data_IF_448813417439
#
_entry.id   IF_448813417439
#
_cell.length_a   1.000
_cell.length_b   1.000
_cell.length_c   1.000
_cell.angle_alpha   90.00
_cell.angle_beta   90.00
_cell.angle_gamma   90.00
#
_symmetry.space_group_name_H-M   'P 1'
#
loop_
_entity.id
_entity.type
_entity.pdbx_description
1 polymer ?
#
# COMPACT_ATOMS: atom_id res chain seq x y z
N UNK A 1 2.85 11.55 0.61
CA UNK A 1 3.09 10.25 0.94
C UNK A 1 3.23 9.29 -0.13
N UNK A 2 2.66 8.99 -0.81
CA UNK A 2 2.68 8.03 -1.54
C UNK A 2 4.33 7.99 -2.91
N UNK A 3 4.31 9.85 -3.33
CA UNK A 3 5.30 9.98 -3.97
C UNK A 3 7.05 9.67 -3.74
N UNK A 4 6.88 10.25 -1.75
CA UNK A 4 8.20 9.33 -1.07
C UNK A 4 8.23 8.12 -0.90
N UNK A 5 7.60 7.57 -1.44
CA UNK A 5 7.52 5.77 -0.99
C UNK A 5 8.45 5.08 -2.02
N UNK A 6 7.61 5.63 -3.35
CA UNK A 6 7.92 5.35 -4.61
C UNK A 6 9.44 5.93 -4.81
N UNK A 7 9.60 6.84 -4.30
CA UNK A 7 11.29 7.73 -4.54
C UNK A 7 12.16 6.42 -3.99
N UNK A 8 12.82 6.07 -5.00
CA UNK A 8 14.44 5.29 -5.01
C UNK A 8 15.14 6.52 -5.24
N UNK A 9 16.36 6.10 -4.40
CA UNK A 9 17.95 6.96 -4.80
C UNK A 9 17.15 8.61 -5.29
N UNK A 10 16.26 9.72 -4.33
CA UNK A 10 16.45 10.23 -4.44
C UNK A 10 15.70 10.87 -5.76
N UNK A 11 15.59 10.46 -6.83
CA UNK A 11 14.41 10.34 -8.11
C UNK A 11 13.32 10.96 -8.21
N UNK A 12 12.92 12.02 -7.63
CA UNK A 12 11.85 12.65 -7.74
C UNK A 12 10.87 12.93 -8.83
N UNK A 13 11.52 13.16 -9.98
CA UNK A 13 10.84 13.09 -11.27
C UNK A 13 10.38 11.68 -12.05
N UNK A 14 11.15 10.75 -11.76
CA UNK A 14 10.61 9.39 -11.81
C UNK A 14 9.91 8.57 -11.41
N UNK A 15 9.40 9.67 -10.10
CA UNK A 15 8.97 9.05 -9.08
C UNK A 15 7.23 9.67 -9.34
N UNK A 16 7.32 10.84 -9.97
CA UNK A 16 5.94 11.44 -10.80
C UNK A 16 5.63 10.61 -12.26
N UNK A 17 6.74 10.44 -12.80
CA UNK A 17 6.33 9.70 -14.28
C UNK A 17 5.95 8.62 -13.94
N UNK A 18 6.17 7.67 -12.90
CA UNK A 18 5.86 6.30 -12.87
C UNK A 18 4.26 6.46 -12.66
N UNK A 19 4.26 7.79 -11.33
CA UNK A 19 2.42 7.27 -11.02
C UNK A 19 1.59 8.25 -12.00
N UNK A 20 2.09 8.93 -12.86
CA UNK A 20 1.71 8.99 -14.08
C UNK A 20 1.42 8.40 -14.58
N UNK A 21 1.69 7.75 -15.11
CA UNK A 21 1.69 6.59 -16.16
C UNK A 21 0.78 5.12 -15.57
N UNK A 22 0.73 5.17 -13.97
CA UNK A 22 0.04 4.41 -13.30
C UNK A 22 -1.40 4.88 -13.99
N UNK A 23 -1.66 5.97 -13.04
CA UNK A 23 -3.04 6.87 -13.34
C UNK A 23 -3.90 6.80 -14.96
N UNK A 24 -2.80 6.97 -15.60
CA UNK A 24 -2.90 7.00 -17.15
C UNK A 24 -3.62 5.47 -17.62
N UNK A 25 -3.04 4.17 -17.15
CA UNK A 25 -3.66 2.76 -17.22
C UNK A 25 -4.78 2.82 -16.39
N UNK A 26 -4.88 3.12 -15.57
CA UNK A 26 -6.40 3.26 -14.59
C UNK A 26 -7.20 3.22 -15.05
N UNK A 27 -7.07 4.79 -15.82
CA UNK A 27 -8.17 5.65 -16.39
C UNK A 27 -8.32 4.90 -17.96
N UNK A 28 -7.76 4.54 -18.61
CA UNK A 28 -7.92 3.86 -19.47
C UNK A 28 -8.18 2.06 -19.71
N UNK A 29 -8.24 1.35 -18.28
CA UNK A 29 -9.39 0.83 -17.92
C UNK A 29 -10.31 0.70 -17.42
N UNK A 30 -10.62 1.83 -16.61
CA UNK A 30 -11.86 1.74 -15.44
C UNK A 30 -12.96 3.00 -16.08
N UNK A 31 -11.94 3.98 -16.89
CA UNK A 31 -13.31 4.99 -17.64
C UNK A 31 -13.41 6.24 -16.84
N UNK A 32 -13.23 5.87 -15.51
CA UNK A 32 -13.41 6.70 -14.26
C UNK A 32 -12.25 7.46 -13.68
N UNK A 33 -12.34 8.15 -12.73
CA UNK A 33 -11.48 9.06 -12.59
C UNK A 33 -10.97 8.28 -11.27
N UNK A 34 -9.32 8.20 -12.19
CA UNK A 34 -8.40 7.45 -11.54
C UNK A 34 -7.89 7.64 -9.62
N UNK A 35 -8.08 9.12 -9.51
CA UNK A 35 -8.04 9.30 -8.29
C UNK A 35 -9.12 8.60 -7.06
N UNK A 36 -10.63 8.59 -7.50
CA UNK A 36 -11.85 7.65 -7.00
C UNK A 36 -11.06 5.96 -6.67
N UNK A 37 -11.05 5.56 -8.32
CA UNK A 37 -10.10 4.07 -7.63
C UNK A 37 -9.19 3.80 -7.14
N UNK A 38 -7.74 5.03 -6.90
CA UNK A 38 -6.92 4.84 -6.25
C UNK A 38 -7.89 5.18 -4.14
N UNK A 39 -8.29 5.78 -4.29
CA UNK A 39 -9.14 6.17 -2.49
C UNK A 39 -9.74 4.57 -2.66
N UNK A 40 -10.95 3.96 -3.53
CA UNK A 40 -11.37 3.14 -3.16
C UNK A 40 -10.05 1.99 -3.05
N UNK A 41 -9.51 1.55 -3.94
CA UNK A 41 -7.96 0.22 -3.59
C UNK A 41 -7.61 0.17 -2.33
N UNK A 42 -7.30 1.87 -1.93
CA UNK A 42 -6.61 1.88 -0.21
C UNK A 42 -7.66 1.61 0.79
N UNK A 43 -8.85 1.62 0.38
CA UNK A 43 -9.82 0.93 1.91
C UNK A 43 -9.86 -0.76 1.49
N UNK A 44 -9.33 -1.14 0.15
CA UNK A 44 -9.74 -3.04 0.64
C UNK A 44 -8.23 -3.32 0.47
N UNK A 45 -6.92 -2.83 0.27
CA UNK A 45 -5.72 -3.19 0.62
C UNK A 45 -5.63 -3.19 2.40
N UNK A 46 -6.22 -2.51 3.07
CA UNK A 46 -6.00 -1.96 4.34
C UNK A 46 -6.58 -3.13 5.04
N UNK A 47 -5.73 -4.43 4.80
CA UNK A 47 -5.60 -5.79 5.96
C UNK A 47 -6.12 -4.86 7.35
N UNK A 48 -7.67 -5.12 7.71
CA UNK A 48 -7.45 -4.49 8.81
C UNK A 48 -7.25 -5.15 10.67
N UNK A 49 -6.27 -6.45 9.96
CA UNK A 49 -5.43 -7.54 11.05
C UNK A 49 -3.88 -7.73 10.40
N UNK A 50 -3.34 -7.18 11.02
CA UNK A 50 -2.13 -8.10 11.14
C UNK A 50 -1.61 -8.86 11.97
N UNK A 51 -0.58 -10.02 11.53
CA UNK A 51 -0.24 -10.87 12.43
C UNK A 51 0.79 -10.66 13.00
N UNK A 52 1.57 -10.76 14.38
CA UNK A 52 2.66 -10.77 14.92
C UNK A 52 2.51 -11.86 15.84
N UNK A 53 4.61 -12.70 15.42
CA UNK A 53 4.53 -13.90 15.99
C UNK A 53 4.92 -13.39 17.89
N UNK A 54 4.17 -13.94 17.94
CA UNK A 54 4.35 -14.30 20.04
C UNK A 54 4.82 -15.99 20.41
N UNK A 55 5.91 -15.88 21.28
CA UNK A 55 5.86 -17.61 21.42
C UNK A 55 5.61 -17.27 23.15
N UNK A 56 4.94 -18.76 23.11
CA UNK A 56 3.93 -18.89 24.67
C UNK A 56 4.55 -20.75 24.19
N UNK A 57 5.06 -20.55 25.75
CA UNK A 57 5.47 -22.28 26.04
C UNK A 57 6.43 -23.16 24.99
N UNK A 58 7.43 -22.48 24.49
CA UNK A 58 8.34 -23.20 23.45
C UNK A 58 7.72 -23.13 21.52
N UNK A 59 6.73 -23.19 21.70
CA UNK A 59 5.59 -22.86 20.05
C UNK A 59 5.71 -21.36 19.83
N UNK A 60 5.96 -21.03 18.32
CA UNK A 60 5.51 -19.68 17.98
C UNK A 60 4.40 -19.60 17.37
N UNK A 61 3.20 -18.74 17.57
CA UNK A 61 1.75 -18.75 17.43
C UNK A 61 1.63 -17.07 16.55
N UNK A 62 1.09 -17.14 15.41
CA UNK A 62 0.66 -15.80 15.44
C UNK A 62 -0.27 -15.20 15.57
N UNK A 63 -0.43 -14.43 16.00
CA UNK A 63 -1.41 -13.21 17.01
C UNK A 63 -1.77 -12.37 16.42
N UNK A 64 -3.25 -11.97 15.92
CA UNK A 64 -4.12 -11.09 15.45
C UNK A 64 -3.99 -9.54 16.06
N UNK A 65 -3.39 -8.49 15.23
CA UNK A 65 -3.37 -7.51 16.27
C UNK A 65 -4.49 -6.67 15.13
N UNK A 66 -5.00 -5.55 15.78
CA UNK A 66 -5.92 -4.91 14.52
C UNK A 66 -4.70 -3.76 14.11
N UNK A 67 -4.61 -3.10 12.81
CA UNK A 67 -3.80 -2.18 12.50
C UNK A 67 -4.59 -0.91 12.38
N UNK A 68 -3.76 0.39 12.88
CA UNK A 68 -4.38 1.21 12.82
C UNK A 68 -4.50 2.25 11.34
N UNK A 69 -5.37 2.59 11.14
CA UNK A 69 -5.51 3.25 9.85
C UNK A 69 -4.56 4.16 9.24
N UNK A 70 -3.75 4.83 10.08
CA UNK A 70 -2.84 4.98 9.07
C UNK A 70 -1.45 4.43 8.82
N UNK A 71 -1.21 2.87 9.59
CA UNK A 71 -0.45 2.28 9.36
C UNK A 71 -1.22 1.12 8.37
N UNK A 72 -2.31 0.97 8.47
CA UNK A 72 -3.04 0.24 6.97
C UNK A 72 -2.71 1.00 6.01
N UNK A 73 -2.72 2.08 5.43
CA UNK A 73 -2.72 2.98 4.06
C UNK A 73 -1.51 3.07 3.87
N UNK A 74 -0.25 3.02 5.18
CA UNK A 74 1.35 2.69 4.55
C UNK A 74 1.33 1.54 4.16
N UNK A 75 1.00 0.77 4.92
CA UNK A 75 0.61 -1.24 4.45
C UNK A 75 -0.02 -1.23 3.08
N UNK A 76 -0.89 -0.79 2.61
CA UNK A 76 -1.54 -0.84 1.50
C UNK A 76 -0.31 -0.50 0.48
N UNK A 77 0.08 1.09 0.10
CA UNK A 77 1.07 1.39 -0.61
C UNK A 77 2.14 0.76 -0.60
N UNK A 78 2.46 -0.05 0.51
CA UNK A 78 3.60 -0.52 0.40
C UNK A 78 3.97 -1.94 -0.35
N UNK A 79 2.44 -2.50 -0.30
CA UNK A 79 1.70 -3.80 -1.11
C UNK A 79 1.90 -3.60 -2.87
N UNK A 80 1.17 -2.88 -2.71
CA UNK A 80 0.78 -1.90 -4.08
C UNK A 80 2.19 -1.70 -5.23
N UNK A 81 3.29 -1.34 -4.25
CA UNK A 81 4.70 -1.36 -5.05
C UNK A 81 5.48 -2.75 -5.04
N UNK A 82 4.67 -3.72 -4.40
CA UNK A 82 5.26 -5.00 -4.60
C UNK A 82 6.91 -5.33 -3.34
N UNK A 83 7.16 -4.56 -2.48
CA UNK A 83 8.21 -4.84 -2.13
C UNK A 83 7.69 -4.87 -0.18
N UNK A 84 8.29 -6.09 -0.05
CA UNK A 84 8.06 -6.42 1.66
C UNK A 84 9.07 -5.73 2.05
#
# INVERSE_FOLDING_TARGET
MLVNRILKHGKKSLAYQIIYRALKKIQQKTETNPLSVLRQSNTWSNSRYSSKSKTVGGSTHQVPIEIGSTQGKALAIRWLLGHP
#
